data_IF_099971495596
#
_entry.id   IF_099971495596
#
_cell.length_a   1.000
_cell.length_b   1.000
_cell.length_c   1.000
_cell.angle_alpha   90.00
_cell.angle_beta   90.00
_cell.angle_gamma   90.00
#
_symmetry.space_group_name_H-M   'P 1'
#
loop_
_entity.id
_entity.type
_entity.pdbx_description
1 polymer ?
#
# COMPACT_ATOMS: atom_id res chain seq x y z
N UNK A 1 -14.08 -8.58 -15.25
CA UNK A 1 -14.37 -8.76 -16.24
C UNK A 1 -13.99 -7.87 -18.05
N UNK A 2 -14.14 -8.67 -19.44
CA UNK A 2 -13.57 -7.93 -20.47
C UNK A 2 -13.95 -6.75 -20.63
N UNK A 3 -13.05 -5.88 -20.84
CA UNK A 3 -13.52 -4.42 -21.22
C UNK A 3 -14.50 -3.88 -22.26
N UNK A 4 -14.55 -4.69 -23.00
CA UNK A 4 -15.31 -4.68 -24.41
C UNK A 4 -16.91 -4.62 -23.66
N UNK A 5 -17.43 -5.82 -22.81
CA UNK A 5 -18.29 -6.29 -22.16
C UNK A 5 -18.90 -5.08 -21.44
N UNK A 6 -17.87 -4.35 -21.25
CA UNK A 6 -18.22 -3.33 -19.98
C UNK A 6 -18.37 -2.19 -20.96
N UNK A 7 -17.98 -1.89 -22.18
CA UNK A 7 -18.39 -0.77 -22.61
C UNK A 7 -19.97 -0.96 -23.43
N UNK A 8 -20.26 -2.18 -23.40
CA UNK A 8 -21.19 -2.88 -24.18
C UNK A 8 -22.71 -2.57 -22.85
N UNK A 9 -22.33 -2.72 -21.67
CA UNK A 9 -23.22 -2.22 -20.42
C UNK A 9 -23.33 -0.91 -20.39
N UNK A 10 -22.66 -0.23 -20.61
CA UNK A 10 -22.35 1.10 -20.13
C UNK A 10 -23.33 1.95 -21.78
N UNK A 11 -23.31 1.39 -22.73
CA UNK A 11 -23.91 1.75 -23.75
C UNK A 11 -25.71 1.29 -24.01
N UNK A 12 -25.56 0.50 -23.20
CA UNK A 12 -27.00 -0.02 -23.45
C UNK A 12 -28.25 -0.24 -21.60
N UNK A 13 -26.92 1.05 -21.08
CA UNK A 13 -27.96 1.96 -19.95
C UNK A 13 -27.88 1.06 -18.62
N UNK A 14 -27.28 -0.41 -18.84
CA UNK A 14 -27.21 -1.31 -17.59
C UNK A 14 -26.28 -0.59 -16.52
N UNK A 15 -25.28 0.68 -16.73
CA UNK A 15 -24.49 0.60 -16.08
C UNK A 15 -25.03 2.18 -14.98
N UNK A 16 -24.97 1.86 -13.81
CA UNK A 16 -25.79 3.15 -12.83
C UNK A 16 -24.48 3.66 -12.51
N UNK A 17 -23.58 3.52 -12.48
CA UNK A 17 -22.05 4.02 -11.43
C UNK A 17 -20.76 3.62 -11.68
N UNK A 18 -20.08 4.21 -12.23
CA UNK A 18 -18.47 4.01 -12.39
C UNK A 18 -17.61 4.44 -11.47
N UNK A 19 -16.45 3.97 -10.65
CA UNK A 19 -15.70 4.35 -9.72
C UNK A 19 -14.20 4.30 -9.82
N UNK A 20 -13.36 5.14 -10.48
CA UNK A 20 -11.64 5.27 -10.51
C UNK A 20 -11.51 4.62 -9.69
N UNK A 21 -10.26 3.61 -8.99
CA UNK A 21 -9.91 2.96 -8.33
C UNK A 21 -8.38 2.73 -8.42
N UNK A 22 -7.45 3.16 -8.90
CA UNK A 22 -6.02 3.63 -8.97
C UNK A 22 -6.33 3.11 -10.84
N UNK A 23 -5.57 1.96 -10.97
CA UNK A 23 -5.82 1.39 -12.85
C UNK A 23 -7.11 0.31 -12.97
N UNK A 24 -8.05 0.20 -11.51
CA UNK A 24 -8.96 -0.36 -11.80
C UNK A 24 -10.20 0.13 -11.80
N UNK A 25 -11.49 0.06 -12.71
CA UNK A 25 -12.45 0.69 -12.91
C UNK A 25 -13.82 -0.38 -12.10
N UNK A 26 -14.31 0.01 -10.95
CA UNK A 26 -15.03 -0.55 -10.42
C UNK A 26 -16.64 0.03 -10.93
N UNK A 27 -17.35 -0.39 -10.98
CA UNK A 27 -18.71 -0.51 -12.08
C UNK A 27 -20.12 -1.72 -11.11
N UNK A 28 -21.60 -0.45 -10.58
CA UNK A 28 -22.33 -1.64 -10.81
C UNK A 28 -23.25 -1.87 -11.28
N UNK A 29 -23.81 -2.85 -11.11
CA UNK A 29 -24.77 -3.23 -12.59
C UNK A 29 -25.92 -3.81 -12.18
N UNK A 30 -26.97 -3.53 -11.90
CA UNK A 30 -28.27 -4.61 -11.37
C UNK A 30 -27.82 -4.66 -9.64
N UNK A 31 -27.33 -3.60 -8.97
CA UNK A 31 -27.05 -3.99 -7.92
C UNK A 31 -25.60 -4.60 -7.36
N UNK A 32 -25.17 -5.37 -8.11
CA UNK A 32 -24.12 -6.36 -8.08
C UNK A 32 -22.65 -5.07 -8.74
N UNK A 33 -21.91 -5.48 -7.64
CA UNK A 33 -20.15 -3.96 -7.74
C UNK A 33 -19.81 -5.46 -8.93
N UNK A 34 -18.72 -5.02 -9.77
CA UNK A 34 -18.12 -5.56 -10.81
C UNK A 34 -16.94 -4.97 -11.26
N UNK A 35 -15.54 -5.37 -11.65
CA UNK A 35 -14.41 -5.11 -11.99
C UNK A 35 -13.93 -5.31 -13.20
N UNK A 36 -13.50 -3.91 -13.97
CA UNK A 36 -12.91 -4.09 -15.22
C UNK A 36 -11.51 -3.07 -15.02
N UNK A 37 -10.50 -3.37 -16.06
CA UNK A 37 -9.52 -2.42 -16.17
C UNK A 37 -9.21 -1.85 -17.62
N UNK A 38 -9.11 -0.53 -17.89
CA UNK A 38 -9.42 0.12 -18.94
C UNK A 38 -8.01 -0.04 -19.45
N UNK A 39 -8.13 -0.48 -21.01
CA UNK A 39 -6.87 -0.73 -21.56
C UNK A 39 -5.91 0.97 -22.58
N UNK A 40 -7.34 1.79 -22.71
CA UNK A 40 -6.31 3.24 -22.45
C UNK A 40 -5.90 3.83 -21.86
N UNK A 41 -4.78 4.80 -22.16
CA UNK A 41 -3.76 5.44 -21.42
C UNK A 41 -4.61 5.99 -19.97
N UNK A 42 -5.55 7.14 -21.31
CA UNK A 42 -6.03 8.38 -20.46
C UNK A 42 -7.31 8.00 -19.85
N UNK A 43 -7.93 7.42 -19.98
CA UNK A 43 -9.53 7.21 -19.94
C UNK A 43 -10.69 7.99 -20.37
N UNK A 44 -10.25 8.76 -21.75
CA UNK A 44 -10.80 10.03 -21.77
C UNK A 44 -11.74 9.34 -22.34
N UNK A 45 -11.80 8.46 -23.70
CA UNK A 45 -12.92 7.95 -24.62
C UNK A 45 -13.71 7.16 -23.60
N UNK A 46 -13.06 6.79 -22.71
CA UNK A 46 -14.08 6.08 -21.70
C UNK A 46 -15.30 7.22 -20.72
N UNK A 47 -14.33 8.04 -20.88
CA UNK A 47 -15.27 9.14 -20.06
C UNK A 47 -16.41 9.96 -20.79
N UNK A 48 -15.83 10.04 -21.60
CA UNK A 48 -16.93 10.64 -22.93
C UNK A 48 -17.98 9.84 -22.66
N UNK A 49 -17.91 8.43 -23.20
CA UNK A 49 -18.67 7.04 -23.12
C UNK A 49 -19.63 7.10 -21.72
N UNK A 50 -19.28 7.76 -20.78
CA UNK A 50 -19.59 7.78 -19.50
C UNK A 50 -20.66 8.43 -19.59
N UNK A 51 -19.89 9.70 -19.93
CA UNK A 51 -20.74 11.14 -19.49
C UNK A 51 -22.19 11.22 -20.74
N UNK A 52 -21.77 10.62 -22.11
CA UNK A 52 -22.66 10.54 -22.91
C UNK A 52 -23.81 9.65 -22.51
N UNK A 53 -23.59 8.31 -21.30
CA UNK A 53 -24.81 7.61 -21.35
C UNK A 53 -25.41 8.34 -19.74
N UNK A 54 -24.96 8.84 -19.74
CA UNK A 54 -25.69 9.56 -18.04
C UNK A 54 -24.77 8.90 -16.49
N UNK A 55 -23.90 7.91 -17.21
CA UNK A 55 -23.49 7.44 -16.19
C UNK A 55 -22.73 7.94 -15.03
N UNK A 56 -22.92 8.08 -13.54
CA UNK A 56 -22.33 8.37 -12.44
C UNK A 56 -21.03 7.92 -12.40
N UNK A 57 -20.00 9.07 -12.59
CA UNK A 57 -18.48 8.87 -12.92
C UNK A 57 -17.94 9.64 -10.95
N UNK A 58 -17.42 8.58 -10.48
CA UNK A 58 -16.59 9.03 -9.15
C UNK A 58 -15.08 8.33 -9.36
N UNK A 59 -14.29 9.29 -8.54
CA UNK A 59 -12.63 8.47 -8.03
C UNK A 59 -12.86 8.43 -7.04
N UNK A 60 -11.93 7.22 -6.27
CA UNK A 60 -11.83 7.18 -4.76
C UNK A 60 -10.30 7.44 -4.18
N UNK A 61 -9.85 8.41 -3.56
CA UNK A 61 -9.11 8.75 -2.96
C UNK A 61 -7.97 7.78 -3.39
N UNK A 62 -6.59 8.33 -3.36
CA UNK A 62 -5.17 7.23 -3.78
C UNK A 62 -5.22 6.78 -1.88
N UNK A 63 -5.23 5.25 -2.37
CA UNK A 63 -5.46 4.61 -0.55
C UNK A 63 -4.05 4.91 -0.22
N UNK A 64 -4.04 6.19 0.90
CA UNK A 64 -2.95 6.72 1.78
C UNK A 64 -2.53 5.21 2.33
N UNK A 65 -1.46 4.84 2.42
CA UNK A 65 -0.98 3.77 3.34
C UNK A 65 -0.52 4.52 4.43
N UNK A 66 -1.61 3.34 5.77
CA UNK A 66 -1.31 4.35 7.15
C UNK A 66 0.09 4.57 8.04
N UNK A 67 0.61 6.09 7.64
CA UNK A 67 1.83 6.51 8.71
C UNK A 67 2.49 5.57 9.37
N UNK A 68 1.45 5.56 10.33
CA UNK A 68 2.18 4.91 11.70
C UNK A 68 1.79 3.22 11.31
N UNK A 69 1.77 2.35 10.10
CA UNK A 69 2.13 1.16 10.01
C UNK A 69 3.46 0.84 9.27
N UNK A 70 3.24 2.22 8.55
CA UNK A 70 4.66 2.73 7.45
C UNK A 70 5.84 2.42 8.47
N UNK A 71 5.76 3.77 9.42
CA UNK A 71 6.46 3.73 10.63
C UNK A 71 6.57 2.66 11.73
N UNK A 72 5.99 1.62 12.15
CA UNK A 72 6.50 1.15 12.65
C UNK A 72 7.16 -0.28 11.43
N UNK A 73 6.91 -0.67 10.33
CA UNK A 73 7.56 -1.67 10.01
C UNK A 73 8.85 -1.04 9.35
N UNK A 74 8.93 0.28 9.06
CA UNK A 74 10.17 1.04 8.83
C UNK A 74 11.23 0.96 9.82
N UNK A 75 11.00 0.79 11.53
CA UNK A 75 11.23 1.15 12.05
C UNK A 75 12.55 -0.17 12.86
N UNK A 76 11.51 -1.67 12.05
CA UNK A 76 11.96 -2.92 12.63
C UNK A 76 13.65 -2.89 12.45
N UNK A 77 14.52 -2.78 11.51
CA UNK A 77 15.86 -2.84 10.83
C UNK A 77 16.62 -1.94 12.00
N UNK A 78 15.89 -0.83 12.08
CA UNK A 78 16.74 0.02 13.25
C UNK A 78 16.80 -0.47 14.97
N UNK A 79 15.48 -0.88 15.26
CA UNK A 79 14.92 -1.40 16.07
C UNK A 79 15.80 -2.77 16.57
N UNK A 80 16.04 -3.79 15.46
CA UNK A 80 16.80 -5.10 15.66
C UNK A 80 18.50 -4.96 15.31
N UNK A 81 19.01 -3.31 14.55
CA UNK A 81 19.90 -3.17 15.03
C UNK A 81 20.65 -2.80 16.84
N UNK A 82 19.70 -2.14 16.96
CA UNK A 82 19.52 -1.03 18.77
C UNK A 82 20.03 -2.42 19.09
N UNK A 83 19.38 -3.66 19.24
CA UNK A 83 18.35 -4.90 20.22
C UNK A 83 19.97 -5.58 20.25
N UNK A 84 20.93 -6.27 18.85
CA UNK A 84 21.90 -6.77 18.70
C UNK A 84 22.85 -5.94 19.18
N UNK A 85 22.73 -4.56 19.00
CA UNK A 85 24.08 -3.75 19.64
C UNK A 85 23.56 -3.71 21.26
N UNK A 86 22.82 -3.49 22.23
CA UNK A 86 22.80 -3.57 23.77
C UNK A 86 23.20 -4.81 23.80
N UNK A 87 22.82 -6.24 22.86
CA UNK A 87 23.36 -7.31 23.38
C UNK A 87 24.81 -7.45 23.12
N UNK A 88 25.78 -7.15 22.57
CA UNK A 88 27.08 -6.89 22.54
C UNK A 88 27.56 -6.11 23.82
N UNK A 89 26.93 -5.23 23.89
CA UNK A 89 27.48 -4.49 24.99
C UNK A 89 26.73 -5.06 26.67
N UNK A 90 25.79 -5.84 26.50
CA UNK A 90 26.14 -6.32 27.89
C UNK A 90 26.90 -7.73 27.69
N UNK A 91 27.66 -8.44 26.63
CA UNK A 91 28.34 -9.35 26.70
C UNK A 91 29.34 -8.46 27.14
N UNK A 92 29.80 -7.54 26.55
CA UNK A 92 31.63 -6.89 26.74
C UNK A 92 31.13 -6.63 28.43
N UNK A 93 30.53 -5.99 28.80
CA UNK A 93 30.05 -5.56 29.92
C UNK A 93 30.15 -6.97 30.94
N UNK A 94 29.74 -7.96 31.02
CA UNK A 94 29.50 -8.91 31.81
C UNK A 94 30.93 -9.96 31.61
N UNK A 95 31.90 -9.48 30.35
CA UNK A 95 32.94 -10.46 30.49
C UNK A 95 34.50 -10.08 31.08
N UNK A 96 33.88 -8.75 31.41
CA UNK A 96 35.16 -7.47 31.83
C UNK A 96 35.54 -7.28 33.49
N UNK A 97 34.66 -8.29 34.16
CA UNK A 97 34.61 -7.34 35.93
C UNK A 97 35.58 -8.04 36.38
N UNK A 98 36.53 -9.29 35.67
CA UNK A 98 37.51 -10.61 36.34
C UNK A 98 38.83 -10.21 36.25
N UNK A 99 39.68 -9.51 35.39
CA UNK A 99 41.23 -9.61 35.35
C UNK A 99 41.86 -8.63 34.72
N UNK A 100 42.70 -7.29 34.55
CA UNK A 100 43.34 -6.96 34.27
C UNK A 100 43.76 -5.49 34.34
N UNK A 101 43.00 -5.08 35.16
CA UNK A 101 43.68 -3.21 35.93
C UNK A 101 43.98 -3.48 36.85
N UNK A 102 45.23 -3.04 37.93
CA UNK A 102 45.34 -2.92 38.60
C UNK A 102 45.93 -4.46 40.04
N UNK A 103 47.08 -4.64 39.09
CA UNK A 103 48.04 -5.84 39.21
C UNK A 103 48.84 -4.80 39.59
N UNK A 104 48.57 -4.03 41.02
CA UNK A 104 49.80 -2.85 41.84
C UNK A 104 50.81 -3.33 41.31
N UNK A 105 51.78 -2.74 41.80
CA UNK A 105 53.38 -2.52 41.70
C UNK A 105 53.28 -3.33 43.02
N UNK A 106 53.97 -4.87 42.78
CA UNK A 106 54.86 -5.60 44.11
C UNK A 106 56.08 -6.27 43.47
N UNK A 107 57.38 -5.57 43.53
CA UNK A 107 58.64 -5.18 43.76
C UNK A 107 58.72 -4.40 43.20
#
# INVERSE_FOLDING_TARGET
MPYSSFLGYVRDGSVDEVVFDGEAIRYVRNGDSFVTYNPETENTALIGTLDENNVLIQASPPRQQSFLLQLFISSFPILLLIAVWVYFMRQMQGGGSGRGAMSFGKS
#
